data_IF_182001318273
#
_entry.id   IF_182001318273
#
_cell.length_a   1.000
_cell.length_b   1.000
_cell.length_c   1.000
_cell.angle_alpha   90.00
_cell.angle_beta   90.00
_cell.angle_gamma   90.00
#
_symmetry.space_group_name_H-M   'P 1'
#
loop_
_entity.id
_entity.type
_entity.pdbx_description
1 polymer ?
#
# COMPACT_ATOMS: atom_id res chain seq x y z
N UNK A 1 11.67 10.46 -35.40
CA UNK A 1 10.23 11.25 -35.00
C UNK A 1 11.69 11.45 -33.51
N UNK A 2 10.66 12.31 -32.78
CA UNK A 2 11.23 12.25 -31.39
C UNK A 2 10.65 11.52 -30.24
N UNK A 3 10.69 11.19 -29.58
CA UNK A 3 9.76 10.92 -28.34
C UNK A 3 9.14 11.94 -27.76
N UNK A 4 8.18 11.31 -27.25
CA UNK A 4 6.84 12.10 -26.99
C UNK A 4 7.41 12.07 -25.15
N UNK A 5 7.11 13.11 -24.63
CA UNK A 5 7.59 13.25 -23.17
C UNK A 5 6.55 12.91 -22.28
N UNK A 6 6.23 12.04 -21.53
CA UNK A 6 5.42 11.56 -21.05
C UNK A 6 5.49 12.01 -19.50
N UNK A 7 4.48 13.57 -19.23
CA UNK A 7 4.96 14.05 -17.75
C UNK A 7 3.96 13.32 -16.70
N UNK A 8 4.78 12.49 -16.05
CA UNK A 8 4.18 11.90 -14.73
C UNK A 8 3.37 12.90 -13.86
N UNK A 9 4.03 13.55 -14.06
CA UNK A 9 3.56 14.68 -12.76
C UNK A 9 2.40 15.33 -12.80
N UNK A 10 1.73 15.24 -14.13
CA UNK A 10 0.94 16.04 -14.44
C UNK A 10 -0.45 15.12 -14.97
N UNK A 11 -0.07 13.44 -15.09
CA UNK A 11 -0.76 12.77 -14.93
C UNK A 11 -1.04 12.39 -13.23
N UNK A 12 -0.12 12.49 -12.95
CA UNK A 12 -0.35 12.09 -11.03
C UNK A 12 -1.49 12.96 -10.63
N UNK A 13 -1.14 14.04 -11.01
CA UNK A 13 -2.38 15.35 -10.64
C UNK A 13 -3.37 15.21 -10.87
N UNK A 14 -3.67 15.19 -12.05
CA UNK A 14 -4.90 14.98 -12.71
C UNK A 14 -5.49 13.69 -11.94
N UNK A 15 -4.73 12.73 -11.64
CA UNK A 15 -5.37 11.21 -11.06
C UNK A 15 -5.84 11.92 -10.37
N UNK A 16 -5.55 12.15 -9.25
CA UNK A 16 -5.39 12.22 -7.67
C UNK A 16 -6.63 13.39 -7.61
N UNK A 17 -6.57 14.49 -8.72
CA UNK A 17 -7.81 15.44 -7.97
C UNK A 17 -9.14 14.34 -8.78
N UNK A 18 -9.50 13.74 -9.74
CA UNK A 18 -10.00 13.21 -10.51
C UNK A 18 -10.55 12.30 -9.34
N UNK A 19 -9.76 11.55 -8.20
CA UNK A 19 -10.36 10.41 -7.10
C UNK A 19 -10.76 11.45 -5.67
N UNK A 20 -10.05 12.58 -5.81
CA UNK A 20 -10.59 13.31 -4.77
C UNK A 20 -12.06 14.21 -4.79
N UNK A 21 -12.04 14.33 -6.10
CA UNK A 21 -13.75 14.83 -6.25
C UNK A 21 -14.54 13.11 -6.32
N UNK A 22 -14.41 12.06 -6.15
CA UNK A 22 -14.96 11.24 -6.14
C UNK A 22 -15.32 10.65 -5.22
N UNK A 23 -14.10 10.76 -3.91
CA UNK A 23 -14.35 10.57 -2.84
C UNK A 23 -15.29 11.71 -1.88
N UNK A 24 -15.13 13.11 -2.08
CA UNK A 24 -16.20 14.46 -1.81
C UNK A 24 -17.35 13.86 -2.14
N UNK A 25 -17.50 13.37 -3.35
CA UNK A 25 -19.21 13.14 -3.50
C UNK A 25 -19.98 12.44 -3.09
N UNK A 26 -19.30 11.14 -2.71
CA UNK A 26 -19.32 10.25 -2.13
C UNK A 26 -19.69 10.58 -0.39
N UNK A 27 -19.03 11.06 0.04
CA UNK A 27 -18.70 11.44 1.35
C UNK A 27 -20.37 12.75 1.91
N UNK A 28 -19.99 13.59 0.39
CA UNK A 28 -21.86 14.39 0.90
C UNK A 28 -22.65 13.87 0.59
N UNK A 29 -22.74 12.27 0.27
CA UNK A 29 -23.80 11.31 -0.47
C UNK A 29 -24.03 10.81 1.18
N UNK A 30 -23.17 10.51 2.24
CA UNK A 30 -22.82 9.45 3.23
C UNK A 30 -21.72 10.21 4.23
N UNK A 31 -22.51 11.16 4.58
CA UNK A 31 -21.51 12.25 5.90
C UNK A 31 -20.06 10.90 6.80
N UNK A 32 -21.00 9.92 6.91
CA UNK A 32 -19.99 8.58 7.38
C UNK A 32 -19.43 7.72 7.02
N UNK A 33 -19.24 8.39 5.68
CA UNK A 33 -18.08 7.65 4.63
C UNK A 33 -16.92 8.32 4.48
N UNK A 34 -15.42 7.72 4.93
CA UNK A 34 -14.45 7.30 5.09
C UNK A 34 -13.47 6.54 4.29
N UNK A 35 -12.48 6.83 3.55
CA UNK A 35 -11.88 6.10 3.36
C UNK A 35 -10.12 5.74 4.19
N UNK A 36 -10.04 4.74 4.82
CA UNK A 36 -8.44 4.59 5.77
C UNK A 36 -8.02 3.54 4.77
N UNK A 37 -6.42 4.47 4.71
CA UNK A 37 -5.28 3.33 4.41
C UNK A 37 -4.26 3.42 4.75
N UNK A 38 -4.34 1.96 5.49
CA UNK A 38 -3.22 1.14 6.70
C UNK A 38 -1.68 1.33 5.92
N UNK A 39 -0.69 2.10 6.54
CA UNK A 39 0.43 1.81 5.81
C UNK A 39 1.42 0.99 7.51
N UNK A 40 1.83 -0.17 7.18
CA UNK A 40 2.09 -0.98 7.97
C UNK A 40 3.76 -0.92 7.54
N UNK A 41 4.63 -0.45 8.71
CA UNK A 41 6.19 -0.50 8.62
C UNK A 41 6.79 -1.00 9.56
N UNK A 42 7.72 -1.80 9.06
CA UNK A 42 8.41 -3.01 9.86
C UNK A 42 9.73 -2.36 10.17
N UNK A 43 10.24 -2.01 11.13
CA UNK A 43 11.53 -1.40 11.89
C UNK A 43 11.21 0.34 11.29
N UNK A 44 13.04 0.84 11.68
CA UNK A 44 12.86 2.27 11.48
C UNK A 44 14.05 2.98 10.39
N UNK A 45 13.83 3.36 9.11
CA UNK A 45 14.45 3.82 8.33
C UNK A 45 14.22 4.53 7.86
N UNK A 46 15.32 5.81 8.00
CA UNK A 46 14.85 7.33 7.69
C UNK A 46 14.67 7.46 6.34
N UNK A 47 14.71 7.05 5.13
CA UNK A 47 14.33 7.03 3.94
C UNK A 47 13.26 6.66 3.74
N UNK A 48 12.44 5.21 4.35
CA UNK A 48 11.17 5.00 4.00
C UNK A 48 10.56 5.78 4.77
N UNK A 49 10.55 6.14 6.42
CA UNK A 49 9.94 7.45 6.43
C UNK A 49 9.81 8.49 5.31
N UNK A 50 10.60 9.58 4.66
CA UNK A 50 10.09 9.87 4.09
C UNK A 50 8.95 10.03 3.12
N UNK A 51 8.76 8.50 2.80
CA UNK A 51 8.14 7.96 1.58
C UNK A 51 6.75 7.87 2.19
N UNK A 52 6.66 7.53 3.14
CA UNK A 52 5.73 7.07 4.37
C UNK A 52 4.73 8.48 4.25
N UNK A 53 5.42 9.03 4.91
CA UNK A 53 5.22 10.81 4.95
C UNK A 53 4.89 11.03 3.64
N UNK A 54 5.03 11.08 2.52
CA UNK A 54 4.71 11.58 0.97
C UNK A 54 3.17 10.96 0.85
N UNK A 55 3.27 9.33 1.13
CA UNK A 55 2.21 8.97 1.14
C UNK A 55 1.17 8.93 1.73
N UNK A 56 1.19 9.02 2.79
CA UNK A 56 0.14 9.67 4.13
C UNK A 56 -0.51 10.90 3.77
N UNK A 57 0.08 12.08 2.89
CA UNK A 57 0.38 13.28 3.14
C UNK A 57 -0.98 12.95 1.57
N UNK A 58 -0.60 12.69 1.15
CA UNK A 58 -1.38 12.67 -0.32
C UNK A 58 -2.33 11.52 -0.48
N UNK A 59 -2.36 10.44 0.59
CA UNK A 59 -4.36 10.45 1.08
C UNK A 59 -5.00 11.23 1.70
N UNK A 60 -4.30 12.40 2.98
CA UNK A 60 -4.69 13.16 2.98
C UNK A 60 -5.44 14.13 2.22
N UNK A 61 -4.40 14.62 1.38
CA UNK A 61 -4.61 15.39 0.17
C UNK A 61 -5.91 15.12 -0.86
N UNK A 62 -6.18 13.86 -1.14
CA UNK A 62 -7.42 13.51 -1.70
C UNK A 62 -8.64 13.05 -0.95
N UNK A 63 -8.05 13.20 0.56
CA UNK A 63 -9.50 13.61 1.66
C UNK A 63 -9.79 11.37 2.53
N UNK A 64 -8.45 10.94 2.13
CA UNK A 64 -8.80 9.97 2.63
C UNK A 64 -7.56 9.94 3.98
N UNK A 65 -7.97 8.92 4.94
CA UNK A 65 -7.19 8.82 6.15
C UNK A 65 -5.87 7.87 5.98
N UNK A 66 -4.60 8.61 6.15
CA UNK A 66 -3.55 7.36 6.30
C UNK A 66 -3.43 7.02 7.97
N UNK A 67 -2.96 6.04 7.74
CA UNK A 67 -3.10 5.52 9.26
C UNK A 67 -1.37 4.99 8.87
N UNK A 68 -0.51 4.82 9.92
CA UNK A 68 0.78 4.61 10.15
C UNK A 68 0.82 3.35 11.20
N UNK A 69 1.21 2.59 10.98
CA UNK A 69 1.58 1.05 11.89
C UNK A 69 2.95 1.08 12.04
N UNK A 70 3.78 1.03 13.48
CA UNK A 70 5.24 1.18 12.78
C UNK A 70 5.57 -0.41 14.26
N UNK A 71 6.19 -1.52 13.45
CA UNK A 71 6.03 -2.53 13.77
C UNK A 71 8.00 -2.78 14.02
N UNK A 72 8.19 -3.42 15.08
CA UNK A 72 9.73 -3.61 15.32
C UNK A 72 10.51 -4.25 14.49
N UNK A 73 11.65 -4.08 14.35
CA UNK A 73 12.64 -5.07 12.97
C UNK A 73 12.96 -6.18 13.62
N UNK A 74 12.53 -6.57 14.70
CA UNK A 74 12.99 -7.53 15.52
C UNK A 74 10.79 -8.42 15.42
N UNK A 75 9.97 -8.11 14.60
CA UNK A 75 8.91 -8.76 14.72
C UNK A 75 9.24 -10.08 13.73
N UNK A 76 8.64 -11.23 13.97
CA UNK A 76 8.14 -12.76 13.27
C UNK A 76 7.04 -12.10 11.88
N UNK A 77 7.41 -12.87 11.63
CA UNK A 77 6.33 -13.08 10.12
C UNK A 77 5.28 -13.44 10.86
N UNK A 78 5.16 -14.70 12.26
CA UNK A 78 3.75 -14.71 12.80
C UNK A 78 2.91 -13.51 13.36
N UNK A 79 3.76 -12.82 14.01
CA UNK A 79 3.16 -11.43 14.51
C UNK A 79 2.58 -10.31 13.01
N UNK A 80 3.73 -10.53 12.13
CA UNK A 80 3.15 -9.55 11.03
C UNK A 80 1.61 -10.36 10.36
N UNK A 81 1.80 -11.30 10.29
CA UNK A 81 0.25 -12.08 9.85
C UNK A 81 -0.58 -11.98 10.49
N UNK A 82 -0.89 -11.93 11.99
CA UNK A 82 -1.85 -11.20 12.55
C UNK A 82 -1.87 -10.20 12.94
N UNK A 83 -1.11 -9.50 12.62
CA UNK A 83 -0.95 -7.75 12.60
C UNK A 83 -1.95 -7.12 11.25
N UNK A 84 -1.73 -8.50 9.97
CA UNK A 84 -2.23 -7.80 8.66
C UNK A 84 -3.93 -8.31 8.77
N UNK A 85 -4.01 -9.59 9.26
CA UNK A 85 -5.37 -10.26 9.75
C UNK A 85 -6.36 -9.47 10.80
N UNK A 86 -5.77 -9.00 11.73
CA UNK A 86 -6.47 -7.73 12.79
C UNK A 86 -7.04 -6.53 11.50
N UNK A 87 -5.95 -5.80 10.93
CA UNK A 87 -6.50 -4.65 9.94
C UNK A 87 -7.23 -5.21 8.72
N UNK A 88 -7.35 -6.77 8.53
CA UNK A 88 -8.50 -7.14 7.34
C UNK A 88 -9.76 -7.16 8.10
N UNK A 89 -9.42 -7.55 9.23
CA UNK A 89 -11.20 -7.73 9.99
C UNK A 89 -11.18 -6.49 11.00
N UNK A 90 -10.57 -5.13 10.32
CA UNK A 90 -11.03 -3.40 10.63
C UNK A 90 -12.04 -3.30 9.76
N UNK A 91 -13.16 -3.37 9.85
CA UNK A 91 -14.35 -2.26 9.20
C UNK A 91 -14.22 -1.19 8.79
N UNK A 92 -13.17 -0.52 9.44
CA UNK A 92 -12.33 1.09 9.22
C UNK A 92 -11.47 1.01 8.34
N UNK A 93 -11.00 -0.11 7.76
CA UNK A 93 -9.52 0.23 6.97
C UNK A 93 -9.75 -0.36 6.01
N UNK A 94 -9.68 0.56 4.50
CA UNK A 94 -10.04 -0.03 3.09
C UNK A 94 -9.22 -0.50 2.62
N UNK A 95 -8.00 -0.45 2.56
CA UNK A 95 -6.81 -0.72 2.18
C UNK A 95 -5.14 -0.88 2.84
N UNK A 96 -4.15 -1.70 2.27
CA UNK A 96 -3.25 -2.09 3.55
C UNK A 96 -2.03 -1.93 2.27
N UNK A 97 -1.11 -1.08 2.84
CA UNK A 97 0.39 -1.05 2.02
C UNK A 97 1.24 -1.71 3.47
N UNK A 98 2.24 -2.59 3.12
CA UNK A 98 2.98 -3.27 3.92
C UNK A 98 4.90 -3.00 3.96
N UNK A 99 5.42 -2.25 4.28
CA UNK A 99 6.53 -1.94 4.13
C UNK A 99 7.75 -2.83 4.94
N UNK A 100 8.62 -3.53 4.19
CA UNK A 100 9.50 -4.11 5.50
C UNK A 100 10.81 -4.10 4.69
N UNK A 101 11.68 -3.67 5.56
CA UNK A 101 12.91 -3.79 5.71
C UNK A 101 13.61 -5.22 4.87
N UNK A 102 14.94 -4.78 3.89
CA UNK A 102 15.00 -6.54 3.36
C UNK A 102 16.01 -6.97 3.98
N UNK A 103 16.41 -6.85 5.34
CA UNK A 103 17.30 -7.62 6.25
C UNK A 103 16.52 -7.76 7.06
N UNK A 104 15.40 -7.34 7.42
CA UNK A 104 14.58 -7.94 8.50
C UNK A 104 14.43 -9.27 8.08
N UNK A 105 14.96 -10.61 8.55
CA UNK A 105 15.26 -11.95 8.79
C UNK A 105 13.51 -12.54 8.97
N UNK A 106 12.66 -11.91 8.37
CA UNK A 106 11.53 -12.78 8.16
C UNK A 106 11.73 -13.61 6.90
N UNK A 107 12.11 -15.29 7.17
CA UNK A 107 12.78 -16.05 6.31
C UNK A 107 12.54 -15.73 4.72
N UNK A 108 13.33 -16.20 3.64
CA UNK A 108 13.50 -16.20 2.37
C UNK A 108 12.38 -17.19 1.85
N UNK A 109 11.03 -17.03 2.55
CA UNK A 109 9.85 -17.36 2.09
C UNK A 109 8.88 -16.41 2.59
N UNK A 110 8.99 -15.12 2.07
CA UNK A 110 7.99 -14.11 2.57
C UNK A 110 6.75 -14.16 1.92
N UNK A 111 6.27 -14.82 2.12
CA UNK A 111 4.94 -15.31 1.02
C UNK A 111 3.56 -14.20 1.57
N UNK A 112 3.32 -13.16 0.60
CA UNK A 112 2.50 -12.16 0.67
C UNK A 112 1.32 -12.59 -0.88
N UNK A 113 0.15 -13.22 0.09
CA UNK A 113 -1.04 -13.45 -0.81
C UNK A 113 -2.27 -12.79 0.08
N UNK A 114 -2.99 -11.50 -0.78
CA UNK A 114 -4.11 -12.25 -1.62
C UNK A 114 -4.25 -10.80 -2.96
N UNK A 115 -4.55 -11.26 -3.74
CA UNK A 115 -5.46 -10.42 -5.09
C UNK A 115 -6.36 -11.59 -5.72
N UNK A 116 -7.09 -11.01 -6.26
CA UNK A 116 -8.67 -11.28 -5.83
C UNK A 116 -9.18 -12.60 -6.60
N UNK A 117 -10.13 -13.43 -6.07
CA UNK A 117 -10.66 -14.56 -6.36
C UNK A 117 -10.60 -15.34 -7.72
N UNK A 118 -9.90 -14.67 -8.38
CA UNK A 118 -9.99 -15.70 -9.72
C UNK A 118 -8.51 -15.80 -10.48
N UNK A 119 -7.23 -15.76 -10.18
CA UNK A 119 -6.37 -16.04 -10.52
C UNK A 119 -5.40 -16.90 -9.52
N UNK A 120 -5.10 -18.23 -10.58
CA UNK A 120 -4.48 -19.70 -10.47
C UNK A 120 -2.98 -19.34 -9.63
N UNK A 121 -2.70 -20.52 -9.13
CA UNK A 121 -1.46 -20.33 -7.92
C UNK A 121 -0.10 -19.82 -8.99
N UNK A 122 -0.33 -20.31 -10.24
CA UNK A 122 0.94 -20.17 -11.48
C UNK A 122 1.36 -18.87 -11.95
N UNK A 123 -0.09 -18.27 -11.53
CA UNK A 123 -0.10 -17.28 -12.42
C UNK A 123 0.13 -15.80 -11.07
N UNK A 124 0.25 -16.31 -10.29
CA UNK A 124 0.43 -15.31 -8.99
C UNK A 124 2.16 -15.77 -8.71
N UNK A 125 2.51 -16.84 -8.99
CA UNK A 125 3.95 -17.10 -8.54
C UNK A 125 4.99 -16.53 -10.09
N UNK A 126 4.41 -15.94 -11.43
CA UNK A 126 4.93 -15.68 -12.39
C UNK A 126 5.25 -14.15 -11.97
N UNK A 127 3.61 -13.50 -11.16
CA UNK A 127 3.86 -12.24 -11.41
C UNK A 127 4.84 -11.23 -9.91
N UNK A 128 5.30 -12.62 -9.09
CA UNK A 128 5.61 -12.42 -7.76
C UNK A 128 7.45 -11.96 -8.41
N UNK A 129 7.53 -12.99 -9.45
CA UNK A 129 8.96 -13.04 -9.98
C UNK A 129 8.81 -11.85 -10.51
N UNK A 130 8.45 -11.29 -11.16
CA UNK A 130 8.86 -9.89 -12.19
C UNK A 130 8.67 -8.92 -11.42
N UNK A 131 7.93 -8.95 -10.19
CA UNK A 131 7.98 -7.56 -9.04
C UNK A 131 9.13 -7.65 -8.39
N UNK A 132 9.90 -9.22 -7.80
CA UNK A 132 11.11 -8.93 -7.20
C UNK A 132 12.58 -9.06 -8.19
N UNK A 133 11.93 -8.82 -9.42
CA UNK A 133 13.08 -8.38 -10.48
C UNK A 133 13.73 -6.86 -10.42
N UNK A 134 12.89 -5.75 -9.36
CA UNK A 134 13.02 -4.48 -9.98
C UNK A 134 13.19 -3.94 -8.59
N UNK A 135 14.30 -3.39 -8.48
CA UNK A 135 14.73 -3.17 -6.54
C UNK A 135 14.03 -1.57 -6.61
N UNK A 136 13.06 -1.47 -7.02
CA UNK A 136 12.41 0.08 -7.23
C UNK A 136 11.05 -0.22 -6.31
N UNK A 137 10.45 -1.22 -6.19
CA UNK A 137 9.20 -1.81 -6.17
C UNK A 137 8.81 -1.54 -4.86
N UNK A 138 8.37 -0.94 -4.06
CA UNK A 138 7.78 -0.39 -3.37
C UNK A 138 6.34 -1.03 -2.63
N UNK A 139 6.37 -2.05 -2.20
CA UNK A 139 5.41 -2.53 -1.34
C UNK A 139 4.62 -3.05 -1.81
N UNK A 140 3.83 -4.30 -1.36
CA UNK A 140 2.09 -4.84 -1.20
C UNK A 140 1.15 -4.03 -0.99
N UNK A 141 0.01 -4.39 -2.33
CA UNK A 141 -1.28 -3.98 -1.68
C UNK A 141 -1.91 -5.14 -1.21
N UNK A 142 -2.73 -4.88 0.06
CA UNK A 142 -3.79 -5.65 0.35
C UNK A 142 -5.43 -5.14 0.11
N UNK A 143 -6.03 -5.34 -0.46
CA UNK A 143 -7.40 -4.76 -0.83
C UNK A 143 -8.16 -5.78 -0.60
N UNK A 144 -9.57 -5.60 0.16
CA UNK A 144 -10.10 -6.60 0.67
C UNK A 144 -11.40 -6.87 -0.64
#
# INVERSE_FOLDING_TARGET
>A
MVAQLISGTEISKQLLSEVAEKLKKRKESNSSFRVVLAIVQVGDRSDSNVYIGAKIKKAAEIGAEGRLIKLPDTLTQAELEEEIEKLNANDDVDGIIVQIKKAAEIGAEGRLIKLPDTLTQAELEEEIEKLNADDDVDGIIVQR
#
